data_IF_048362070166
#
_entry.id   IF_048362070166
#
_cell.length_a   1.000
_cell.length_b   1.000
_cell.length_c   1.000
_cell.angle_alpha   90.00
_cell.angle_beta   90.00
_cell.angle_gamma   90.00
#
_symmetry.space_group_name_H-M   'P 1'
#
loop_
_entity.id
_entity.type
_entity.pdbx_description
1 polymer ?
#
# COMPACT_ATOMS: atom_id res chain seq x y z
N UNK A 1 14.64 -23.83 22.77
CA UNK A 1 14.47 -22.49 22.85
C UNK A 1 13.49 -21.29 21.94
N UNK A 2 12.11 -21.17 22.34
CA UNK A 2 11.03 -21.03 22.51
C UNK A 2 10.46 -20.12 21.13
N UNK A 3 9.50 -21.12 20.56
CA UNK A 3 8.52 -20.37 19.62
C UNK A 3 7.80 -19.41 20.16
N UNK A 4 7.66 -19.11 21.17
CA UNK A 4 7.21 -17.70 21.94
C UNK A 4 8.05 -16.42 21.89
N UNK A 5 9.42 -16.61 21.66
CA UNK A 5 10.49 -15.69 21.61
C UNK A 5 10.40 -14.75 19.74
N UNK A 6 10.05 -16.50 18.60
CA UNK A 6 10.31 -16.02 17.56
C UNK A 6 8.89 -15.12 16.80
N UNK A 7 7.87 -15.16 17.92
CA UNK A 7 6.62 -14.32 17.18
C UNK A 7 6.91 -13.48 18.12
N UNK A 8 7.29 -13.02 18.71
CA UNK A 8 7.31 -11.64 19.72
C UNK A 8 8.39 -10.80 19.05
N UNK A 9 9.61 -11.29 18.53
CA UNK A 9 10.84 -10.87 17.16
C UNK A 9 9.86 -10.77 15.62
N UNK A 10 9.23 -11.73 15.43
CA UNK A 10 8.39 -11.04 14.07
C UNK A 10 7.52 -9.95 14.55
N UNK A 11 6.92 -9.94 15.24
CA UNK A 11 5.99 -8.62 16.07
C UNK A 11 6.62 -7.23 15.93
N UNK A 12 7.88 -7.59 16.61
CA UNK A 12 8.55 -6.40 16.77
C UNK A 12 9.83 -5.75 15.48
N UNK A 13 9.60 -6.37 14.35
CA UNK A 13 10.26 -6.73 13.05
C UNK A 13 9.05 -5.78 12.25
N UNK A 14 7.73 -5.99 12.47
CA UNK A 14 6.91 -5.72 11.61
C UNK A 14 6.45 -4.47 12.76
N UNK A 15 6.61 -3.96 13.38
CA UNK A 15 6.41 -2.52 13.98
C UNK A 15 7.63 -1.36 13.93
N UNK A 16 8.71 -2.18 13.50
CA UNK A 16 10.01 -1.30 13.09
C UNK A 16 9.55 -1.23 11.49
N UNK A 17 9.26 -2.15 11.03
CA UNK A 17 9.22 -1.82 9.22
C UNK A 17 8.22 -1.00 9.24
N UNK A 18 6.92 -0.84 9.88
CA UNK A 18 5.76 0.26 9.84
C UNK A 18 6.28 1.47 9.92
N UNK A 19 7.11 2.20 10.52
CA UNK A 19 8.55 3.37 10.77
C UNK A 19 9.17 3.43 9.57
N UNK A 20 9.32 2.30 9.03
CA UNK A 20 9.69 2.74 7.30
C UNK A 20 8.71 2.93 6.57
N UNK A 21 7.84 2.27 6.00
CA UNK A 21 6.46 2.60 5.28
C UNK A 21 5.86 3.97 5.58
N UNK A 22 6.30 4.43 6.70
CA UNK A 22 5.25 5.98 7.52
C UNK A 22 6.16 6.88 6.62
N UNK A 23 7.02 6.67 6.02
CA UNK A 23 8.31 7.84 5.64
C UNK A 23 8.82 7.01 4.41
N UNK A 24 7.74 6.43 3.55
CA UNK A 24 8.47 5.64 2.55
C UNK A 24 9.14 6.41 1.18
N UNK A 25 9.69 6.35 0.62
CA UNK A 25 10.69 6.90 -0.30
C UNK A 25 10.98 6.25 -1.31
N UNK A 26 10.90 6.49 -2.67
CA UNK A 26 10.99 5.53 -3.86
C UNK A 26 13.11 5.84 -3.69
N UNK A 27 13.33 6.64 -3.46
CA UNK A 27 15.02 7.08 -3.64
C UNK A 27 15.32 6.16 -2.53
N UNK A 28 15.06 6.02 -1.39
CA UNK A 28 15.91 5.48 -0.02
C UNK A 28 15.49 4.22 0.35
N UNK A 29 14.28 3.26 -0.30
CA UNK A 29 13.92 2.23 -0.35
C UNK A 29 14.44 1.17 -0.53
N UNK A 30 15.38 1.40 -1.54
CA UNK A 30 16.60 0.29 -2.09
C UNK A 30 17.61 0.37 -0.51
N UNK A 31 18.10 1.23 -0.17
CA UNK A 31 19.09 1.20 0.99
C UNK A 31 18.18 1.31 1.99
N UNK A 32 17.18 1.74 2.43
CA UNK A 32 15.99 0.63 3.47
C UNK A 32 15.99 -0.41 4.00
N UNK A 33 15.68 -1.30 2.72
CA UNK A 33 15.74 -2.53 2.77
C UNK A 33 17.07 -3.39 3.03
N UNK A 34 18.28 -2.73 2.50
CA UNK A 34 19.45 -3.20 2.65
C UNK A 34 20.30 -2.99 4.12
N UNK A 35 19.43 -2.21 4.84
CA UNK A 35 20.00 -2.00 6.14
C UNK A 35 18.82 -2.79 7.20
N UNK A 36 17.56 -2.91 6.47
CA UNK A 36 16.93 -4.14 7.19
C UNK A 36 17.18 -5.72 7.27
N UNK A 37 17.97 -5.49 6.03
CA UNK A 37 18.08 -7.21 6.01
C UNK A 37 19.65 -7.45 6.67
N UNK A 38 20.48 -6.43 5.97
CA UNK A 38 21.47 -6.47 7.69
C UNK A 38 21.28 -6.47 8.80
N UNK A 39 20.52 -5.44 9.05
CA UNK A 39 20.21 -5.60 10.78
C UNK A 39 19.11 -7.12 11.49
N UNK A 40 18.87 -7.88 10.14
CA UNK A 40 18.11 -8.73 10.77
C UNK A 40 18.05 -9.79 10.27
N UNK A 41 19.26 -10.25 9.78
CA UNK A 41 19.44 -11.59 9.04
C UNK A 41 19.52 -12.72 10.02
N UNK A 42 20.00 -12.51 10.94
CA UNK A 42 19.42 -13.57 12.45
C UNK A 42 18.41 -14.06 12.42
N UNK A 43 17.33 -13.16 12.50
CA UNK A 43 15.85 -13.10 12.75
C UNK A 43 15.10 -13.92 11.23
N UNK A 44 15.40 -13.19 10.59
CA UNK A 44 15.42 -14.08 9.16
C UNK A 44 15.51 -15.82 8.73
N UNK A 45 16.92 -15.69 9.07
CA UNK A 45 17.91 -17.43 9.33
C UNK A 45 16.46 -18.20 10.01
N UNK A 46 16.11 -17.30 11.29
CA UNK A 46 15.14 -17.91 12.51
C UNK A 46 14.10 -18.35 12.02
N UNK A 47 13.20 -17.66 11.24
CA UNK A 47 12.26 -17.35 10.09
C UNK A 47 11.98 -18.61 9.34
N UNK A 48 13.12 -18.42 8.51
CA UNK A 48 13.60 -19.95 7.93
C UNK A 48 13.63 -21.01 8.05
N UNK A 49 14.28 -21.09 9.08
CA UNK A 49 13.88 -22.72 10.11
C UNK A 49 12.48 -22.62 10.55
N UNK A 50 12.06 -22.14 11.12
CA UNK A 50 10.45 -22.56 11.69
C UNK A 50 9.87 -22.54 10.73
N UNK A 51 9.76 -21.90 9.07
CA UNK A 51 9.01 -22.66 7.94
C UNK A 51 9.53 -23.57 7.60
N UNK A 52 10.40 -24.16 7.57
CA UNK A 52 10.95 -25.21 6.87
C UNK A 52 11.21 -26.36 7.53
N UNK A 53 10.27 -26.90 8.94
CA UNK A 53 9.72 -27.83 9.26
C UNK A 53 9.05 -28.47 8.33
N UNK A 54 7.71 -28.29 8.17
CA UNK A 54 6.35 -29.41 8.35
C UNK A 54 5.82 -28.12 7.07
N UNK A 55 4.63 -28.17 6.61
CA UNK A 55 3.38 -27.37 6.01
C UNK A 55 2.81 -27.01 7.30
N UNK A 56 2.68 -27.47 8.37
CA UNK A 56 2.12 -26.80 9.46
C UNK A 56 2.44 -25.99 10.01
N UNK A 57 4.16 -26.38 10.38
CA UNK A 57 5.22 -24.86 10.79
C UNK A 57 5.33 -23.91 9.84
N UNK A 58 5.15 -24.29 8.83
CA UNK A 58 4.64 -23.00 7.67
C UNK A 58 3.69 -22.33 7.59
N UNK A 59 2.60 -22.45 7.79
CA UNK A 59 1.49 -21.92 8.26
C UNK A 59 0.88 -21.71 9.46
N UNK A 60 1.78 -22.05 10.38
CA UNK A 60 1.70 -21.10 11.76
C UNK A 60 2.57 -20.15 11.67
N UNK A 61 3.63 -20.04 11.13
CA UNK A 61 4.82 -18.91 11.04
C UNK A 61 4.25 -18.13 9.87
N UNK A 62 3.54 -17.91 9.36
CA UNK A 62 2.81 -17.26 8.44
C UNK A 62 1.05 -16.56 9.25
N UNK A 63 1.14 -16.98 10.09
CA UNK A 63 -0.24 -16.33 10.33
C UNK A 63 0.26 -15.39 11.83
N UNK A 64 1.44 -15.17 12.29
CA UNK A 64 1.64 -14.71 13.47
C UNK A 64 1.36 -13.29 13.30
N UNK A 65 1.80 -12.51 11.63
CA UNK A 65 1.30 -10.90 11.71
C UNK A 65 0.09 -10.83 11.59
N UNK A 66 -0.59 -11.81 10.28
CA UNK A 66 -2.01 -12.04 10.47
C UNK A 66 -2.87 -11.68 11.62
N UNK A 67 -2.31 -12.40 12.61
CA UNK A 67 -3.19 -12.80 13.64
C UNK A 67 -2.97 -11.73 14.42
N UNK A 68 -2.05 -10.93 14.84
CA UNK A 68 -1.48 -9.85 15.04
C UNK A 68 -2.53 -8.45 15.15
N UNK A 69 -2.22 -8.23 13.73
CA UNK A 69 -2.82 -7.45 13.04
C UNK A 69 -4.28 -7.56 13.32
N UNK A 70 -4.99 -8.34 13.32
CA UNK A 70 -6.08 -8.03 13.04
C UNK A 70 -6.89 -8.31 15.00
N UNK A 71 -5.91 -8.15 15.55
CA UNK A 71 -5.97 -8.38 16.78
C UNK A 71 -6.22 -7.16 17.43
N UNK A 72 -5.55 -5.88 16.78
CA UNK A 72 -4.78 -4.50 17.05
C UNK A 72 -5.95 -4.11 16.30
N UNK A 73 -6.87 -4.38 15.30
CA UNK A 73 -7.60 -3.75 14.23
C UNK A 73 -8.86 -3.92 14.92
N UNK A 74 -9.24 -4.97 15.96
CA UNK A 74 -10.42 -5.33 16.52
C UNK A 74 -10.70 -4.64 17.94
N UNK A 75 -9.68 -4.46 18.38
CA UNK A 75 -9.05 -3.72 19.60
C UNK A 75 -9.83 -2.09 19.16
N UNK A 76 -9.50 -1.32 17.97
CA UNK A 76 -9.71 0.24 17.80
C UNK A 76 -11.53 0.05 17.73
N UNK A 77 -11.94 0.86 18.81
CA UNK A 77 -13.67 1.52 19.06
C UNK A 77 -14.03 1.82 17.60
N UNK A 78 -13.34 2.95 17.07
CA UNK A 78 -13.98 3.67 16.21
C UNK A 78 -13.42 3.38 14.74
N UNK A 79 -14.76 2.99 13.52
CA UNK A 79 -14.62 2.28 12.60
C UNK A 79 -13.74 3.35 11.60
N UNK A 80 -14.02 4.74 11.27
CA UNK A 80 -13.19 5.12 11.16
C UNK A 80 -11.70 5.47 11.28
N UNK A 81 -11.37 5.02 12.16
CA UNK A 81 -9.91 4.85 12.98
C UNK A 81 -9.16 3.63 13.06
N UNK A 82 -10.12 2.53 12.73
CA UNK A 82 -9.45 1.06 12.16
C UNK A 82 -10.01 0.85 11.03
N UNK A 83 -10.05 1.85 10.39
CA UNK A 83 -10.08 1.84 8.41
C UNK A 83 -8.72 2.59 8.20
N UNK A 84 -8.30 3.55 9.21
CA UNK A 84 -7.12 4.16 8.62
C UNK A 84 -5.99 3.59 9.17
N UNK A 85 -6.08 2.82 10.25
CA UNK A 85 -5.21 1.78 11.54
C UNK A 85 -4.76 1.02 10.09
N UNK A 86 -5.77 0.08 9.72
CA UNK A 86 -6.09 -1.43 8.64
C UNK A 86 -5.09 -0.63 7.24
N UNK A 87 -5.23 0.73 6.54
CA UNK A 87 -4.46 1.28 5.80
C UNK A 87 -3.09 0.97 5.79
N UNK A 88 -2.98 2.01 7.05
CA UNK A 88 -1.31 1.65 7.88
C UNK A 88 -0.73 0.52 8.09
N UNK A 89 -1.66 -0.78 8.27
CA UNK A 89 -1.34 -2.14 8.44
C UNK A 89 -0.92 -2.38 6.70
N UNK A 90 -2.06 -2.41 6.15
CA UNK A 90 -1.85 -2.89 4.36
C UNK A 90 -0.66 -2.59 3.96
N UNK A 91 -0.21 -1.09 4.14
CA UNK A 91 0.72 -0.60 3.48
C UNK A 91 1.89 -0.74 4.22
N UNK A 92 2.43 -1.14 5.33
CA UNK A 92 3.51 -1.47 5.96
C UNK A 92 3.68 -3.25 5.08
N UNK A 93 2.76 -4.48 5.33
CA UNK A 93 2.70 -5.51 4.33
C UNK A 93 2.95 -5.22 2.95
N UNK A 94 2.71 -5.09 2.74
CA UNK A 94 2.92 -4.74 1.03
C UNK A 94 4.29 -4.15 0.66
N UNK A 95 4.49 -2.95 1.34
CA UNK A 95 5.92 -2.00 1.05
C UNK A 95 6.75 -2.63 1.19
N UNK A 96 6.99 -3.12 2.82
CA UNK A 96 8.31 -3.47 3.33
C UNK A 96 8.40 -4.94 3.85
N UNK A 97 7.35 -5.26 4.40
CA UNK A 97 7.27 -6.34 5.42
C UNK A 97 7.76 -7.68 4.21
N UNK A 98 6.63 -7.55 4.09
CA UNK A 98 6.71 -9.01 2.68
C UNK A 98 7.41 -8.90 1.87
N UNK A 99 7.81 -7.78 0.95
CA UNK A 99 9.08 -7.72 0.28
C UNK A 99 10.39 -8.36 1.14
N UNK A 100 10.44 -7.80 2.38
CA UNK A 100 11.62 -8.08 3.20
C UNK A 100 11.72 -9.79 3.30
N UNK A 101 10.44 -10.05 4.20
CA UNK A 101 10.46 -11.35 4.02
C UNK A 101 10.54 -12.36 3.00
N UNK A 102 10.18 -11.76 1.48
CA UNK A 102 10.69 -12.32 0.37
C UNK A 102 12.14 -12.88 -0.12
N UNK A 103 13.07 -11.41 0.70
CA UNK A 103 14.37 -11.94 0.50
C UNK A 103 15.34 -13.27 1.41
N UNK A 104 14.02 -13.69 1.78
CA UNK A 104 14.37 -14.79 2.43
C UNK A 104 14.97 -16.12 1.50
N UNK A 105 16.48 -16.29 1.97
CA UNK A 105 16.95 -18.03 1.11
C UNK A 105 16.38 -19.28 1.20
N UNK A 106 15.28 -19.32 0.72
CA UNK A 106 15.07 -20.85 0.47
C UNK A 106 14.09 -20.92 -0.76
N UNK A 107 13.58 -22.23 -0.91
CA UNK A 107 12.89 -22.89 -1.95
C UNK A 107 11.09 -22.84 -1.62
N UNK A 108 10.73 -22.54 -0.01
CA UNK A 108 9.60 -22.21 0.35
C UNK A 108 9.39 -20.92 0.46
N UNK A 109 10.16 -20.10 0.44
CA UNK A 109 9.99 -18.67 0.88
C UNK A 109 8.98 -17.69 0.31
N UNK A 110 8.62 -18.18 -1.09
CA UNK A 110 7.65 -18.18 -1.98
C UNK A 110 6.41 -18.57 -1.45
N UNK A 111 5.94 -19.49 -1.13
CA UNK A 111 5.03 -20.58 -0.65
C UNK A 111 4.78 -19.94 0.50
N UNK A 112 5.56 -19.55 1.49
CA UNK A 112 5.46 -18.64 2.65
C UNK A 112 4.98 -17.49 2.53
N UNK A 113 4.79 -16.81 2.22
CA UNK A 113 4.97 -15.30 1.94
C UNK A 113 3.60 -15.25 1.20
N UNK A 114 3.18 -15.77 0.29
CA UNK A 114 2.09 -16.19 -0.18
C UNK A 114 0.84 -16.68 0.65
N UNK A 115 1.13 -18.01 1.25
CA UNK A 115 0.16 -18.42 2.71
C UNK A 115 0.26 -16.70 3.31
N UNK A 116 1.07 -16.17 3.60
CA UNK A 116 0.85 -15.19 4.61
C UNK A 116 0.01 -14.02 4.20
N UNK A 117 0.02 -13.86 3.42
CA UNK A 117 -0.91 -12.82 2.10
C UNK A 117 -2.21 -13.29 2.29
N UNK A 118 -2.34 -14.80 2.05
CA UNK A 118 -3.72 -15.59 1.92
C UNK A 118 -4.65 -15.13 3.58
N UNK A 119 -3.86 -15.63 4.49
CA UNK A 119 -4.05 -15.24 6.11
C UNK A 119 -4.34 -14.19 5.99
N UNK A 120 -3.59 -13.43 6.10
CA UNK A 120 -3.77 -11.77 6.00
C UNK A 120 -5.40 -11.17 5.08
N UNK A 121 -5.47 -11.78 4.37
CA UNK A 121 -6.52 -11.38 3.35
C UNK A 121 -8.09 -12.32 3.76
N UNK A 122 -7.79 -13.38 4.39
CA UNK A 122 -8.96 -13.98 5.16
C UNK A 122 -9.55 -13.38 6.76
N UNK A 123 -8.45 -12.64 7.14
CA UNK A 123 -8.90 -12.01 8.22
C UNK A 123 -8.83 -10.37 8.11
N UNK A 124 -8.64 -10.06 6.92
CA UNK A 124 -9.56 -8.35 6.49
C UNK A 124 -10.15 -8.46 5.76
N UNK A 125 -11.19 -9.41 4.86
CA UNK A 125 -11.84 -9.79 4.15
C UNK A 125 -12.34 -7.98 2.85
N UNK A 126 -12.58 -7.06 3.54
CA UNK A 126 -13.20 -5.54 3.24
C UNK A 126 -11.82 -5.15 2.54
N UNK A 127 -10.55 -5.28 2.99
CA UNK A 127 -8.91 -4.86 2.66
C UNK A 127 -7.95 -5.49 2.25
N UNK A 128 -8.14 -6.38 1.31
CA UNK A 128 -6.90 -7.56 0.78
C UNK A 128 -6.13 -7.12 0.37
N UNK A 129 -5.17 -7.24 0.47
CA UNK A 129 -4.03 -6.69 -0.18
C UNK A 129 -3.16 -7.63 -1.05
N UNK A 130 -2.70 -7.73 -2.30
CA UNK A 130 -1.70 -8.45 -2.88
C UNK A 130 -0.11 -8.60 -2.50
N UNK A 131 0.42 -9.84 -3.09
CA UNK A 131 1.66 -9.83 -2.73
C UNK A 131 2.58 -9.29 -3.91
N UNK A 132 3.71 -9.20 -2.91
CA UNK A 132 4.29 -7.48 -3.32
C UNK A 132 6.08 -8.24 -3.71
N UNK A 133 7.20 -7.89 -4.15
CA UNK A 133 8.33 -7.77 -4.32
C UNK A 133 9.02 -6.49 -3.87
N UNK A 134 10.45 -7.03 -3.56
CA UNK A 134 11.46 -5.64 -3.35
C UNK A 134 11.43 -5.30 -5.02
N UNK A 135 11.63 -5.77 -6.65
CA UNK A 135 11.71 -5.37 -7.64
C UNK A 135 10.80 -4.59 -7.96
N UNK A 136 9.30 -4.97 -7.59
CA UNK A 136 8.12 -4.44 -7.85
C UNK A 136 7.79 -3.14 -7.41
N UNK A 137 8.16 -3.15 -5.72
CA UNK A 137 7.97 -1.97 -5.21
C UNK A 137 9.62 -0.79 -5.76
N UNK A 138 10.45 -1.39 -5.85
CA UNK A 138 11.40 -0.15 -6.34
C UNK A 138 11.25 -0.13 -7.78
N UNK A 139 10.85 -0.76 -8.91
CA UNK A 139 10.23 -0.84 -10.21
C UNK A 139 9.19 0.39 -10.05
N UNK A 140 8.12 0.43 -9.32
CA UNK A 140 7.17 1.19 -8.92
C UNK A 140 6.06 0.01 -9.28
N UNK A 141 4.78 0.51 -8.58
CA UNK A 141 3.91 -0.38 -8.57
C UNK A 141 2.77 -0.49 -9.90
N UNK A 142 3.39 -1.37 -10.41
CA UNK A 142 2.41 -1.80 -11.58
C UNK A 142 0.80 -1.94 -11.74
N UNK A 143 0.62 -2.20 -10.43
CA UNK A 143 -0.89 -2.30 -10.42
C UNK A 143 -1.17 -1.49 -9.01
N UNK A 144 -1.49 -0.05 -9.23
CA UNK A 144 -1.11 -0.04 -7.41
C UNK A 144 -2.85 0.94 -7.52
N UNK A 145 -2.82 1.27 -5.91
CA UNK A 145 -4.22 1.58 -5.16
C UNK A 145 -4.17 3.07 -6.06
N UNK A 146 -5.42 3.92 -6.66
CA UNK A 146 -5.29 5.41 -6.47
C UNK A 146 -5.70 5.74 -5.34
N UNK A 147 -4.58 6.16 -4.67
CA UNK A 147 -4.99 6.90 -2.80
C UNK A 147 -5.65 8.44 -2.88
N UNK A 148 -5.47 9.11 -3.52
CA UNK A 148 -6.09 10.25 -3.85
C UNK A 148 -7.68 9.79 -4.79
N UNK A 149 -7.74 8.77 -5.68
CA UNK A 149 -9.41 9.01 -6.22
C UNK A 149 -9.98 7.82 -5.34
N UNK A 150 -9.64 6.61 -4.77
CA UNK A 150 -10.13 6.13 -3.82
C UNK A 150 -10.31 7.00 -2.14
N UNK A 151 -9.60 7.59 -2.21
CA UNK A 151 -10.17 8.50 -1.07
C UNK A 151 -11.19 9.59 -1.25
N UNK A 152 -11.28 9.91 -2.34
CA UNK A 152 -12.41 11.46 -2.73
C UNK A 152 -14.03 9.97 -3.15
N UNK A 153 -13.46 8.72 -3.60
CA UNK A 153 -14.33 8.24 -3.81
C UNK A 153 -15.22 7.76 -2.46
N UNK A 154 -14.48 7.41 -1.35
CA UNK A 154 -14.72 6.89 -0.18
C UNK A 154 -15.26 7.92 0.85
N UNK A 155 -15.24 9.39 0.45
CA UNK A 155 -15.54 10.73 1.03
C UNK A 155 -17.35 11.15 0.56
N UNK A 156 -16.83 10.28 -0.49
CA UNK A 156 -18.36 10.47 -1.60
C UNK A 156 -19.68 9.12 -1.00
N UNK A 157 -19.45 8.18 -0.16
CA UNK A 157 -19.70 7.26 -0.10
C UNK A 157 -19.88 6.07 -1.05
N UNK A 158 -18.84 6.54 -1.69
CA UNK A 158 -19.15 5.33 -3.05
C UNK A 158 -18.12 4.14 -2.70
N UNK A 159 -19.01 3.11 -2.96
CA UNK A 159 -17.89 1.81 -3.65
C UNK A 159 -16.50 1.64 -4.00
N UNK A 160 -15.66 0.99 -3.10
CA UNK A 160 -14.25 0.91 -3.89
C UNK A 160 -14.49 -0.25 -4.86
N UNK A 161 -15.28 -0.04 -6.03
CA UNK A 161 -15.49 -0.90 -7.32
C UNK A 161 -16.24 -0.30 -7.99
N UNK A 162 -16.44 1.00 -7.71
CA UNK A 162 -17.64 2.13 -8.52
C UNK A 162 -17.18 2.20 -9.77
N UNK A 163 -17.79 2.24 -10.21
CA UNK A 163 -17.99 2.75 -12.45
C UNK A 163 -16.49 4.10 -12.40
N UNK A 164 -16.42 4.99 -11.85
CA UNK A 164 -15.29 5.97 -11.80
C UNK A 164 -14.20 5.61 -11.73
N UNK A 165 -14.13 5.20 -10.61
CA UNK A 165 -13.07 4.64 -9.63
C UNK A 165 -12.30 3.51 -10.75
N UNK A 166 -12.96 2.93 -11.16
CA UNK A 166 -12.74 1.44 -12.06
C UNK A 166 -12.36 1.86 -13.41
N UNK A 167 -12.69 3.13 -14.05
CA UNK A 167 -12.49 3.87 -15.01
C UNK A 167 -11.36 4.29 -14.99
N UNK A 168 -11.30 5.28 -13.93
CA UNK A 168 -9.70 6.27 -13.79
C UNK A 168 -8.50 5.26 -13.35
N UNK A 169 -9.01 3.95 -12.88
CA UNK A 169 -8.06 2.83 -12.66
C UNK A 169 -7.28 2.51 -13.78
N UNK A 170 -8.46 2.01 -14.85
CA UNK A 170 -8.28 1.66 -16.03
C UNK A 170 -7.18 2.43 -17.08
N UNK A 171 -8.01 3.47 -16.77
CA UNK A 171 -7.03 4.90 -17.81
C UNK A 171 -5.93 4.88 -17.72
N UNK A 172 -5.41 4.63 -15.59
CA UNK A 172 -4.03 5.01 -15.18
C UNK A 172 -2.91 3.95 -15.89
N UNK A 173 -3.35 2.42 -15.62
CA UNK A 173 -3.08 1.36 -15.73
C UNK A 173 -2.86 1.18 -17.23
N UNK A 174 -3.47 1.26 -18.24
CA UNK A 174 -3.35 0.99 -19.62
C UNK A 174 -2.94 2.32 -20.46
N UNK A 175 -3.36 3.82 -20.22
CA UNK A 175 -2.76 4.44 -21.29
C UNK A 175 -1.78 5.40 -20.72
N UNK A 176 -1.91 5.59 -18.93
CA UNK A 176 -0.50 6.56 -18.64
C UNK A 176 0.75 5.91 -18.85
N UNK A 177 0.67 4.20 -18.46
CA UNK A 177 1.85 3.54 -18.36
C UNK A 177 2.32 3.21 -19.87
N UNK A 178 1.68 3.64 -21.01
CA UNK A 178 2.12 3.01 -22.00
C UNK A 178 3.18 4.35 -22.94
N UNK A 179 3.52 5.53 -22.44
CA UNK A 179 4.57 6.81 -22.16
C UNK A 179 5.45 6.78 -21.32
N UNK A 180 6.44 7.19 -21.49
CA UNK A 180 7.60 7.44 -20.53
C UNK A 180 7.43 8.70 -19.76
N UNK A 181 6.81 9.19 -20.41
CA UNK A 181 6.06 10.53 -19.35
C UNK A 181 5.09 10.59 -18.53
N UNK A 182 3.94 9.63 -19.16
CA UNK A 182 2.84 8.75 -18.30
C UNK A 182 3.21 8.00 -16.99
N UNK A 183 4.22 7.24 -17.00
CA UNK A 183 4.90 6.55 -15.73
C UNK A 183 5.94 7.95 -15.38
N UNK A 184 6.23 8.48 -15.64
CA UNK A 184 7.10 9.82 -14.85
C UNK A 184 6.04 10.29 -13.80
N UNK A 185 4.56 10.82 -14.62
CA UNK A 185 3.60 11.30 -13.85
C UNK A 185 3.04 9.80 -12.83
N UNK A 186 2.61 8.79 -13.23
CA UNK A 186 2.38 7.81 -11.86
C UNK A 186 3.00 7.60 -11.17
N UNK A 187 4.27 7.17 -11.43
CA UNK A 187 5.40 7.49 -9.98
C UNK A 187 5.45 8.85 -9.60
N UNK A 188 5.22 9.80 -9.48
CA UNK A 188 5.54 10.93 -8.79
C UNK A 188 4.25 10.85 -8.46
N UNK A 189 3.52 10.50 -8.84
CA UNK A 189 1.90 10.85 -8.29
C UNK A 189 1.86 9.85 -6.70
N UNK A 190 2.21 8.61 -7.19
CA UNK A 190 2.42 7.23 -6.18
C UNK A 190 3.44 8.07 -4.99
N UNK A 191 4.73 8.57 -5.06
CA UNK A 191 5.69 9.04 -4.13
C UNK A 191 4.35 9.93 -3.52
N UNK A 192 3.72 10.88 -3.79
CA UNK A 192 3.17 11.81 -3.11
C UNK A 192 1.93 11.58 -2.37
N UNK A 193 1.13 10.82 -3.39
CA UNK A 193 -0.29 11.13 -2.84
C UNK A 193 -1.06 10.25 -1.55
N UNK A 194 0.08 9.30 -1.15
CA UNK A 194 -0.47 8.81 0.48
C UNK A 194 -0.16 10.17 1.36
N UNK A 195 0.93 10.58 1.26
CA UNK A 195 1.01 12.02 2.35
C UNK A 195 0.25 13.48 1.91
N UNK A 196 -0.39 13.01 0.87
CA UNK A 196 -1.66 14.47 0.59
C UNK A 196 -2.82 14.08 1.16
N UNK A 197 -3.14 12.28 0.89
CA UNK A 197 -4.12 12.17 1.43
C UNK A 197 -4.20 12.14 3.26
N UNK A 198 -2.98 11.65 3.67
CA UNK A 198 -2.82 11.91 5.21
C UNK A 198 -3.15 13.62 5.67
N UNK A 199 -2.33 14.65 5.11
CA UNK A 199 -2.14 15.70 5.35
C UNK A 199 -4.07 16.13 5.36
N UNK A 200 -4.48 15.74 4.16
CA UNK A 200 -6.11 16.30 4.20
C UNK A 200 -7.32 15.46 5.21
N UNK A 201 -6.92 14.56 5.34
CA UNK A 201 -7.27 13.84 6.13
C UNK A 201 -7.65 14.08 7.82
N UNK A 202 -6.28 15.05 8.09
CA UNK A 202 -6.22 15.96 9.34
C UNK A 202 -7.00 17.13 9.47
N UNK A 203 -7.17 17.15 8.29
CA UNK A 203 -8.03 19.13 8.42
C UNK A 203 -9.25 18.24 8.80
N UNK A 204 -10.45 19.21 9.16
CA UNK A 204 -11.54 19.12 9.70
C UNK A 204 -12.63 19.74 9.10
N UNK A 205 -12.23 19.83 7.45
CA UNK A 205 -12.82 19.92 6.46
C UNK A 205 -12.49 19.07 4.97
N UNK A 206 -11.85 17.91 5.73
CA UNK A 206 -11.24 16.69 4.84
C UNK A 206 -12.82 17.07 3.57
N UNK A 207 -14.33 16.72 4.29
CA UNK A 207 -14.60 16.43 3.18
C UNK A 207 -15.17 17.27 2.39
N UNK A 208 -15.07 18.16 2.15
CA UNK A 208 -15.34 19.38 0.96
C UNK A 208 -14.08 19.80 0.18
N UNK A 209 -12.81 19.54 1.58
CA UNK A 209 -11.34 19.22 0.36
C UNK A 209 -11.51 18.27 -0.95
N UNK A 210 -12.50 16.98 -0.51
CA UNK A 210 -12.49 15.73 -1.21
C UNK A 210 -13.34 16.22 -2.24
N UNK A 211 -14.60 16.99 -1.88
CA UNK A 211 -15.36 17.60 -2.54
C UNK A 211 -15.34 17.98 -4.17
N UNK A 212 -14.30 19.12 -3.63
CA UNK A 212 -13.56 19.71 -4.25
C UNK A 212 -12.79 19.14 -5.58
N UNK A 213 -12.26 18.52 -4.75
CA UNK A 213 -11.03 17.70 -6.16
C UNK A 213 -11.80 16.69 -6.95
N UNK A 214 -12.87 16.17 -6.18
CA UNK A 214 -14.14 15.54 -7.26
C UNK A 214 -14.38 16.68 -8.72
N UNK A 215 -14.88 17.68 -7.81
CA UNK A 215 -15.49 18.70 -9.12
C UNK A 215 -14.87 19.19 -9.87
N UNK A 216 -13.53 19.63 -9.78
CA UNK A 216 -12.39 20.19 -10.58
C UNK A 216 -11.41 19.14 -11.16
N UNK A 217 -11.80 17.98 -11.00
CA UNK A 217 -10.54 17.21 -11.31
C UNK A 217 -10.90 15.88 -12.04
N UNK A 218 -11.67 15.19 -10.97
CA UNK A 218 -12.00 13.66 -11.12
C UNK A 218 -13.08 13.53 -11.71
N UNK A 219 -14.67 14.15 -11.85
CA UNK A 219 -15.52 14.22 -12.76
C UNK A 219 -15.24 15.00 -13.86
N UNK A 220 -14.79 15.53 -14.58
CA UNK A 220 -14.42 15.95 -15.55
C UNK A 220 -13.19 15.26 -15.93
N UNK A 221 -12.14 14.51 -16.11
CA UNK A 221 -11.77 13.30 -16.51
C UNK A 221 -12.16 12.25 -16.56
N UNK A 222 -13.21 11.95 -15.76
CA UNK A 222 -14.13 10.63 -16.09
C UNK A 222 -14.67 11.23 -17.57
N UNK A 223 -15.56 12.54 -17.74
CA UNK A 223 -16.14 12.47 -18.90
C UNK A 223 -15.19 12.76 -19.72
N UNK A 224 -14.12 13.22 -19.86
CA UNK A 224 -13.05 13.16 -20.81
C UNK A 224 -12.45 11.96 -21.50
N UNK A 225 -12.34 10.25 -20.61
CA UNK A 225 -12.05 9.35 -20.80
C UNK A 225 -13.25 8.66 -21.45
N UNK A 226 -14.82 9.18 -21.20
CA UNK A 226 -15.68 8.50 -22.10
C UNK A 226 -15.68 9.34 -23.07
N UNK A 227 -15.50 10.30 -23.51
CA UNK A 227 -15.51 11.09 -24.97
C UNK A 227 -14.21 10.49 -25.45
N UNK A 228 -13.23 9.68 -24.88
CA UNK A 228 -12.04 9.12 -25.78
C UNK A 228 -11.06 10.23 -25.40
N UNK A 229 -11.32 11.67 -24.87
CA UNK A 229 -10.11 12.66 -24.79
C UNK A 229 -9.23 12.24 -23.93
N UNK A 230 -8.34 10.75 -23.89
CA UNK A 230 -7.36 10.94 -23.14
C UNK A 230 -6.43 12.08 -22.80
N UNK A 231 -5.37 12.51 -23.65
CA UNK A 231 -4.40 13.22 -23.77
C UNK A 231 -5.00 14.18 -22.75
N UNK A 232 -5.96 15.31 -23.13
CA UNK A 232 -6.68 15.84 -22.19
C UNK A 232 -6.96 15.72 -20.53
N UNK A 233 -7.59 14.58 -20.68
CA UNK A 233 -7.73 13.71 -19.44
C UNK A 233 -6.20 13.58 -18.62
N UNK A 234 -5.11 13.12 -19.26
CA UNK A 234 -4.18 13.13 -18.89
C UNK A 234 -3.06 14.80 -18.41
N UNK A 235 -3.31 15.33 -18.65
CA UNK A 235 -3.07 17.29 -18.76
C UNK A 235 -4.09 17.22 -17.45
N UNK A 236 -5.48 17.27 -17.33
CA UNK A 236 -6.19 17.97 -16.25
C UNK A 236 -5.54 16.97 -14.74
N UNK A 237 -5.73 15.62 -14.98
CA UNK A 237 -4.91 14.75 -14.32
C UNK A 237 -3.47 15.46 -13.53
N UNK A 238 -2.58 15.19 -14.76
CA UNK A 238 -1.25 16.06 -13.96
C UNK A 238 -1.31 17.29 -13.38
N UNK A 239 -2.13 18.03 -13.94
CA UNK A 239 -2.37 19.29 -12.97
C UNK A 239 -2.66 18.73 -11.75
N UNK A 240 -3.90 18.21 -11.63
CA UNK A 240 -4.52 18.47 -10.23
C UNK A 240 -3.35 17.62 -9.28
N UNK A 241 -2.38 16.66 -9.64
CA UNK A 241 -1.29 16.43 -8.81
C UNK A 241 -0.29 17.08 -8.50
N UNK A 242 0.13 17.73 -9.40
CA UNK A 242 0.97 19.21 -9.28
C UNK A 242 0.42 20.39 -8.42
N UNK A 243 -1.12 20.32 -8.49
CA UNK A 243 -1.72 21.41 -7.62
C UNK A 243 -1.71 21.15 -5.85
N UNK A 244 -2.35 19.73 -5.63
CA UNK A 244 -2.35 19.06 -4.48
C UNK A 244 -0.90 19.18 -4.11
N UNK A 245 0.10 18.73 -4.63
CA UNK A 245 1.47 18.66 -4.15
C UNK A 245 1.95 20.15 -3.80
N UNK A 246 1.61 21.04 -4.22
CA UNK A 246 1.77 22.09 -3.90
C UNK A 246 1.38 22.74 -3.16
N UNK A 247 0.06 22.54 -2.79
CA UNK A 247 -0.95 22.82 -1.59
C UNK A 247 -0.67 22.02 -0.54
N UNK A 248 -0.29 20.73 -0.35
CA UNK A 248 -0.07 19.82 0.73
C UNK A 248 1.35 19.73 1.27
N UNK A 249 2.24 19.66 0.22
CA UNK A 249 4.00 19.25 0.84
C UNK A 249 4.39 20.58 1.18
N UNK A 250 4.80 21.19 0.30
CA UNK A 250 5.45 22.27 0.82
C UNK A 250 4.37 23.50 1.14
N UNK A 251 3.51 23.46 1.47
CA UNK A 251 2.72 24.65 2.88
C UNK A 251 2.67 23.64 4.22
#
# INVERSE_FOLDING_TARGET
MNQENLQADMISLFQETAEYAKKFHKKTYASDMDILLNRHGALLGRIREAFEVSDEALAKTASVIPDYAAEQLAAVPSKRKRDLACLDFNMNMVSFFVPLLGEISSVKTKEFTEKMIELYNERMPDNKIGHSTREQIQGGFKKGLCYITTAVCRSLDKPDDCYELTLLRNYRDQYLLESKEGMETVNEYYNIAPTIVKRIDRQEDSASIYAGIWQDYLSPCVRLIEEGKKKECQMLYSDMVRKLERKYLYS
#
